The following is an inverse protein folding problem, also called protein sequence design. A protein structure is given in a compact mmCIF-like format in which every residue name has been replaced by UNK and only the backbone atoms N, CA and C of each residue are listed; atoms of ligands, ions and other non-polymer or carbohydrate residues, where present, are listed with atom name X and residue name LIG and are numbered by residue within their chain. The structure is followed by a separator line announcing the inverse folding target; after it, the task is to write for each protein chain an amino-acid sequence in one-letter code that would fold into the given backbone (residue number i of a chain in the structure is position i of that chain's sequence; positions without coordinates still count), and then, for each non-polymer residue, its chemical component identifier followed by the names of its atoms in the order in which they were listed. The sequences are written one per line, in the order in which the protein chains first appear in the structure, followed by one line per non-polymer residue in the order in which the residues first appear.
data_IF_333176175361
#
_entry.id   IF_333176175361
#
_cell.length_a   1.000
_cell.length_b   1.000
_cell.length_c   1.000
_cell.angle_alpha   90.00
_cell.angle_beta   90.00
_cell.angle_gamma   90.00
#
_symmetry.space_group_name_H-M   'P 1'
#
loop_
_entity.id
_entity.type
_entity.pdbx_description
1 polymer ?
#
# COMPACT_ATOMS: atom_id res chain seq x y z
N UNK A 1 -19.16 -5.51 10.79
CA UNK A 1 -19.29 -4.05 11.06
C UNK A 1 -20.81 -3.75 11.47
N UNK A 2 -20.93 -2.43 12.48
CA UNK A 2 -22.28 -2.89 13.10
C UNK A 2 -22.90 -1.45 12.03
N UNK A 3 -22.60 -1.75 10.79
CA UNK A 3 -23.13 -0.25 10.00
C UNK A 3 -23.20 1.17 9.94
N UNK A 4 -22.33 1.35 10.77
CA UNK A 4 -21.75 3.12 11.01
C UNK A 4 -20.27 2.98 10.38
N UNK A 5 -19.47 3.43 9.80
CA UNK A 5 -18.84 4.19 8.95
C UNK A 5 -18.67 5.63 8.72
N UNK A 6 -17.47 6.28 8.99
CA UNK A 6 -17.27 8.10 8.75
C UNK A 6 -17.84 8.11 7.56
N UNK A 7 -17.13 9.49 6.95
CA UNK A 7 -16.93 10.02 5.90
C UNK A 7 -16.10 8.67 4.84
N UNK A 8 -16.44 8.00 3.82
CA UNK A 8 -15.83 7.03 2.84
C UNK A 8 -15.27 8.30 2.24
N UNK A 9 -15.67 9.18 1.40
CA UNK A 9 -15.03 9.88 0.51
C UNK A 9 -13.24 10.63 1.21
N UNK A 10 -13.54 10.23 2.45
CA UNK A 10 -11.95 10.83 2.47
C UNK A 10 -10.94 9.85 2.69
N UNK A 11 -11.40 8.58 2.12
CA UNK A 11 -10.48 7.52 2.08
C UNK A 11 -9.64 7.69 0.78
N UNK A 12 -8.45 6.93 0.83
CA UNK A 12 -7.97 7.02 -0.65
C UNK A 12 -8.67 5.80 -1.41
N UNK A 13 -8.12 6.19 -2.43
CA UNK A 13 -9.02 5.21 -4.26
C UNK A 13 -8.40 3.58 -3.37
N UNK A 14 -9.33 2.88 -3.71
CA UNK A 14 -9.33 1.87 -3.01
C UNK A 14 -8.20 0.76 -3.50
N UNK A 15 -7.58 0.89 -4.24
CA UNK A 15 -6.14 0.04 -5.08
C UNK A 15 -4.85 0.73 -3.95
N UNK A 16 -4.98 2.24 -3.56
CA UNK A 16 -4.13 2.78 -2.54
C UNK A 16 -4.80 1.71 -1.39
N UNK A 17 -5.78 1.76 -0.91
CA UNK A 17 -5.87 1.37 0.31
C UNK A 17 -5.89 -0.28 0.70
N UNK A 18 -6.01 -0.61 -0.16
CA UNK A 18 -5.09 -2.30 -0.01
C UNK A 18 -3.82 -2.24 0.41
N UNK A 19 -2.92 -1.79 0.18
CA UNK A 19 -1.71 -1.51 0.95
C UNK A 19 -1.50 -0.47 2.07
N UNK A 20 -2.59 0.49 2.50
CA UNK A 20 -2.43 1.40 3.51
C UNK A 20 -2.98 0.37 4.53
N UNK A 21 -4.01 -0.16 4.28
CA UNK A 21 -4.67 -1.31 5.51
C UNK A 21 -4.02 -2.20 5.94
N UNK A 22 -2.77 -2.75 5.00
CA UNK A 22 -2.16 -3.51 5.86
C UNK A 22 -1.14 -3.42 7.09
N UNK A 23 -0.83 -2.12 6.78
CA UNK A 23 -0.59 -1.47 8.07
C UNK A 23 -1.62 -1.54 9.17
N UNK A 24 -1.65 -1.85 10.34
CA UNK A 24 -2.38 -1.34 12.02
C UNK A 24 -2.51 -0.02 12.24
N UNK A 25 -1.51 0.24 12.04
CA UNK A 25 -0.73 2.05 13.10
C UNK A 25 -1.22 3.14 12.30
N UNK A 26 -1.31 2.79 10.57
CA UNK A 26 -1.16 4.34 10.11
C UNK A 26 -0.23 5.03 9.46
N UNK A 27 0.86 4.20 9.72
CA UNK A 27 2.30 4.81 8.77
C UNK A 27 2.75 4.58 7.90
N UNK A 28 2.01 3.85 7.15
CA UNK A 28 2.06 3.67 5.80
C UNK A 28 1.21 4.91 5.09
N UNK A 29 1.77 6.01 4.33
CA UNK A 29 1.40 6.97 3.64
C UNK A 29 0.73 6.65 2.50
N UNK A 30 -0.09 7.36 2.09
CA UNK A 30 -1.00 7.11 0.57
C UNK A 30 -0.42 7.61 -0.36
N UNK A 31 0.49 8.65 -0.03
CA UNK A 31 1.48 9.10 -1.12
C UNK A 31 3.11 8.04 -1.54
N UNK A 32 3.43 7.62 -0.56
CA UNK A 32 4.71 6.45 -1.01
C UNK A 32 3.41 5.67 -1.41
N UNK A 33 2.75 4.82 -1.58
CA UNK A 33 1.81 4.14 -2.15
C UNK A 33 1.59 4.30 -3.69
N UNK A 34 0.74 5.16 -3.96
CA UNK A 34 1.07 6.02 -5.52
C UNK A 34 2.32 6.27 -5.83
N UNK A 35 3.24 6.51 -5.51
CA UNK A 35 4.86 6.74 -5.78
C UNK A 35 5.68 5.62 -6.00
N UNK A 36 4.93 4.50 -5.44
CA UNK A 36 5.68 2.92 -5.82
C UNK A 36 4.89 2.06 -6.72
N UNK A 37 3.82 2.60 -7.04
CA UNK A 37 2.98 1.89 -7.98
C UNK A 37 3.51 2.49 -9.86
N UNK A 38 3.80 4.24 -9.41
CA UNK A 38 3.80 4.65 -10.78
C UNK A 38 5.00 4.36 -11.26
N UNK A 39 6.13 4.04 -10.44
CA UNK A 39 8.06 4.05 -10.17
C UNK A 39 7.64 2.35 -10.85
N UNK A 40 6.89 1.78 -10.11
CA UNK A 40 7.01 -0.48 -10.91
C UNK A 40 6.17 0.09 -12.44
N UNK A 41 5.08 0.50 -12.79
CA UNK A 41 4.42 0.52 -13.80
C UNK A 41 5.51 1.03 -14.82
N UNK A 42 6.10 2.42 -14.50
CA UNK A 42 7.52 2.98 -15.24
C UNK A 42 8.41 2.15 -15.52
N UNK A 43 8.98 0.90 -14.95
CA UNK A 43 9.30 -0.12 -15.16
C UNK A 43 10.93 0.50 -14.31
N UNK A 44 10.64 1.75 -13.59
CA UNK A 44 11.81 2.22 -12.38
C UNK A 44 12.22 1.36 -11.74
N UNK A 45 11.35 0.62 -11.19
CA UNK A 45 11.57 -0.19 -9.99
C UNK A 45 11.20 -1.72 -9.78
N UNK A 46 11.60 -2.77 -9.22
CA UNK A 46 10.58 -3.72 -9.46
C UNK A 46 9.85 -4.15 -8.30
N UNK A 47 8.69 -4.75 -8.49
CA UNK A 47 7.67 -5.26 -7.48
C UNK A 47 8.04 -5.11 -6.17
N UNK A 48 9.07 -6.53 -6.09
CA UNK A 48 9.69 -6.78 -5.31
C UNK A 48 10.61 -5.83 -3.94
N UNK A 49 11.38 -5.25 -4.96
CA UNK A 49 11.91 -3.92 -4.08
C UNK A 49 11.00 -2.70 -3.90
N UNK A 50 9.99 -2.10 -4.72
CA UNK A 50 8.97 -1.32 -4.18
C UNK A 50 7.93 -2.08 -2.83
N UNK A 51 7.83 -3.45 -2.78
CA UNK A 51 7.12 -3.66 -1.50
C UNK A 51 8.05 -4.01 -0.42
N UNK A 52 9.58 -3.78 -0.43
CA UNK A 52 10.53 -3.92 0.70
C UNK A 52 10.09 -2.40 0.90
N UNK A 53 10.46 -1.41 -0.02
CA UNK A 53 10.25 0.39 0.70
C UNK A 53 9.25 0.49 1.45
N UNK A 54 7.86 -0.18 0.62
CA UNK A 54 6.28 -0.09 1.46
C UNK A 54 6.62 -0.08 3.07
N UNK A 55 7.10 -1.48 3.16
CA UNK A 55 7.34 -2.07 4.52
C UNK A 55 8.05 -1.12 5.33
N UNK A 56 9.04 -0.18 4.73
CA UNK A 56 10.28 0.39 6.29
C UNK A 56 9.40 0.91 6.75
N UNK A 57 7.83 2.14 6.72
CA UNK A 57 7.53 2.78 7.76
C UNK A 57 6.77 1.90 8.87
N UNK A 58 6.73 0.66 8.46
CA UNK A 58 5.68 -0.61 9.42
C UNK A 58 6.57 -0.48 10.39
N UNK A 59 7.53 -0.19 11.99
CA UNK A 59 7.91 -0.73 12.44
C UNK A 59 7.58 -1.40 13.37
N UNK A 60 6.40 -2.15 13.60
CA UNK A 60 5.71 -3.60 14.18
C UNK A 60 5.86 -4.20 13.03
N UNK A 61 5.81 -4.72 11.93
CA UNK A 61 6.49 -5.56 10.93
C UNK A 61 5.56 -6.71 10.49
N UNK A 62 3.88 -6.15 10.87
CA UNK A 62 2.95 -6.92 10.18
C UNK A 62 2.54 -6.34 8.53
N UNK A 63 3.08 -5.42 8.01
CA UNK A 63 3.23 -5.07 6.90
C UNK A 63 3.25 -6.67 5.68
N UNK A 64 2.28 -6.93 5.51
CA UNK A 64 2.29 -8.22 4.24
C UNK A 64 3.03 -7.67 3.10
N UNK A 65 4.43 -7.99 2.77
CA UNK A 65 5.79 -7.80 2.03
C UNK A 65 5.45 -8.42 0.75
N UNK A 66 4.62 -10.08 1.09
CA UNK A 66 4.51 -10.74 -0.09
C UNK A 66 2.83 -10.52 -0.60
N UNK A 67 2.77 -10.31 -0.28
CA UNK A 67 0.95 -9.48 -0.67
C UNK A 67 1.05 -8.25 -1.34
N UNK A 68 1.63 -7.48 -0.82
CA UNK A 68 1.80 -6.08 -1.67
C UNK A 68 3.01 -6.53 -3.15
N UNK A 69 4.38 -7.11 -3.07
CA UNK A 69 4.53 -7.75 -4.18
C UNK A 69 3.73 -7.98 -5.05
N UNK A 70 3.07 -8.94 -5.09
CA UNK A 70 1.67 -9.60 -5.56
C UNK A 70 0.83 -8.49 -6.69
N UNK A 71 0.13 -8.01 -5.81
CA UNK A 71 -0.55 -6.41 -5.92
C UNK A 71 0.14 -5.82 -6.51
N UNK A 72 1.65 -5.48 -6.26
CA UNK A 72 2.16 -4.57 -7.65
C UNK A 72 2.54 -5.22 -8.83
N UNK A 73 2.71 -6.37 -8.80
CA UNK A 73 2.79 -7.32 -10.50
C UNK A 73 1.56 -7.38 -11.04
N UNK A 74 0.37 -7.27 -10.33
CA UNK A 74 -0.74 -7.51 -11.07
C UNK A 74 -1.27 -6.25 -11.91
N UNK A 75 -0.57 -5.29 -11.25
CA UNK A 75 -1.33 -3.43 -11.30
C UNK A 75 0.28 -2.75 -12.16
N UNK A 76 0.62 -3.97 -13.20
CA UNK A 76 1.68 -3.20 -13.77
C UNK A 76 0.92 -3.09 -15.20
#
# INVERSE_FOLDING_TARGET
SLGVHGNLDLLPEEDILCFTTMCGHGLLAAGLVKQMKEAVKAGQISPEKASRILAKPCYCGIFNQKRAEKLLEEQK
#
